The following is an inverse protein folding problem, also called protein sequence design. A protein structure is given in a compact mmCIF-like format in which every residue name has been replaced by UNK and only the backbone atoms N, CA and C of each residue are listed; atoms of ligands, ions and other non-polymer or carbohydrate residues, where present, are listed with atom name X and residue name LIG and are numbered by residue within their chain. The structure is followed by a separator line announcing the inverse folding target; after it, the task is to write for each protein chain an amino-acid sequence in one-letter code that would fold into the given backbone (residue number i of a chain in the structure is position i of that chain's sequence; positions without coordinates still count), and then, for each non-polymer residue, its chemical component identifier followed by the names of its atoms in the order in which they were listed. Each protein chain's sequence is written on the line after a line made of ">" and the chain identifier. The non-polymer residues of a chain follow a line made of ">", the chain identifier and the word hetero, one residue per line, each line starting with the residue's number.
data_IF_975142253833
#
_entry.id   IF_975142253833
#
_cell.length_a   1.000
_cell.length_b   1.000
_cell.length_c   1.000
_cell.angle_alpha   90.00
_cell.angle_beta   90.00
_cell.angle_gamma   90.00
#
_symmetry.space_group_name_H-M   'P 1'
#
loop_
_entity.id
_entity.type
_entity.pdbx_description
1 polymer ?
#
# COMPACT_ATOMS: atom_id res chain seq x y z
N UNK A 1 -22.03 -8.76 12.89
CA UNK A 1 -21.45 -8.75 11.88
C UNK A 1 -20.98 -7.13 11.32
N UNK A 2 -20.10 -7.25 11.79
CA UNK A 2 -19.38 -5.91 11.38
C UNK A 2 -18.56 -6.62 9.87
N UNK A 3 -18.84 -5.53 8.71
CA UNK A 3 -18.81 -5.67 7.54
C UNK A 3 -17.36 -5.75 6.83
N UNK A 4 -16.85 -6.77 5.87
CA UNK A 4 -16.18 -7.04 5.27
C UNK A 4 -15.40 -5.69 4.73
N UNK A 5 -16.47 -4.88 4.47
CA UNK A 5 -15.74 -3.57 4.20
C UNK A 5 -15.14 -2.50 5.09
N UNK A 6 -15.49 -2.66 6.11
CA UNK A 6 -15.22 -2.15 7.45
C UNK A 6 -13.43 -2.39 7.44
N UNK A 7 -13.51 -3.69 6.98
CA UNK A 7 -11.66 -4.02 7.37
C UNK A 7 -11.32 -3.95 6.04
N UNK A 8 -11.55 -3.99 5.04
CA UNK A 8 -11.04 -3.52 3.60
C UNK A 8 -10.44 -1.40 3.56
N UNK A 9 -11.89 -1.28 4.12
CA UNK A 9 -11.47 0.23 4.23
C UNK A 9 -10.15 0.43 5.23
N UNK A 10 -10.43 0.25 6.44
CA UNK A 10 -9.13 0.11 7.55
C UNK A 10 -7.73 -0.24 7.42
N UNK A 11 -7.66 -1.33 6.38
CA UNK A 11 -6.44 -1.72 5.94
C UNK A 11 -6.26 -0.47 4.28
N UNK A 12 -7.14 0.14 4.23
CA UNK A 12 -6.56 0.85 2.35
C UNK A 12 -6.10 1.96 3.13
N UNK A 13 -6.66 2.54 4.63
CA UNK A 13 -6.46 3.69 5.20
C UNK A 13 -4.83 3.83 5.42
N UNK A 14 -4.58 2.70 6.47
CA UNK A 14 -3.60 2.19 7.11
C UNK A 14 -1.87 2.42 5.39
N UNK A 15 -2.82 1.97 4.67
CA UNK A 15 -1.70 1.87 3.57
C UNK A 15 -1.39 3.15 2.76
N UNK A 16 -2.64 4.30 2.59
CA UNK A 16 -2.29 5.18 2.46
C UNK A 16 -1.76 6.51 3.30
N UNK A 17 -1.96 6.28 4.64
CA UNK A 17 -0.92 7.05 5.58
C UNK A 17 0.12 6.61 5.21
N UNK A 18 0.83 5.41 5.05
CA UNK A 18 2.03 5.21 5.86
C UNK A 18 2.50 5.57 3.85
N UNK A 19 1.86 5.29 2.46
CA UNK A 19 2.17 6.00 1.33
C UNK A 19 2.52 7.14 1.25
N UNK A 20 1.97 8.13 1.73
CA UNK A 20 1.94 9.65 2.04
C UNK A 20 2.89 10.07 2.68
N UNK A 21 3.23 9.71 3.94
CA UNK A 21 4.39 9.67 5.13
C UNK A 21 6.02 9.89 3.21
N UNK A 22 5.61 8.26 2.89
CA UNK A 22 6.65 8.03 2.07
C UNK A 22 7.28 9.09 1.35
N UNK A 23 6.05 9.49 0.37
CA UNK A 23 5.91 10.48 -0.91
C UNK A 23 6.72 11.48 -0.12
N UNK A 24 5.97 11.97 1.03
CA UNK A 24 6.47 13.20 1.68
C UNK A 24 8.11 13.12 1.46
N UNK A 25 8.65 12.25 1.89
CA UNK A 25 10.25 12.20 2.27
C UNK A 25 11.09 12.38 0.68
N UNK A 26 10.17 11.68 -0.52
CA UNK A 26 10.92 11.42 -1.47
C UNK A 26 10.41 12.43 -2.91
N UNK A 27 8.79 13.17 -3.03
CA UNK A 27 8.21 13.25 -3.88
C UNK A 27 9.19 14.61 -4.80
N UNK A 28 10.20 15.22 -4.15
CA UNK A 28 11.39 15.97 -4.95
C UNK A 28 11.70 15.36 -6.21
N UNK A 29 11.92 13.87 -6.10
CA UNK A 29 12.96 13.15 -7.14
C UNK A 29 11.78 12.92 -8.70
N UNK A 30 12.13 13.14 -9.66
CA UNK A 30 11.67 13.26 -10.72
C UNK A 30 11.33 11.83 -11.19
N UNK A 31 12.07 10.73 -10.64
CA UNK A 31 11.88 9.42 -11.19
C UNK A 31 11.22 8.92 -10.12
N UNK A 32 10.37 9.55 -9.23
CA UNK A 32 9.95 8.49 -8.17
C UNK A 32 8.40 7.80 -8.67
N UNK A 33 8.01 6.86 -8.60
CA UNK A 33 6.97 5.69 -9.29
C UNK A 33 6.56 5.14 -7.75
N UNK A 34 5.06 5.30 -7.89
CA UNK A 34 4.55 4.58 -6.77
C UNK A 34 3.25 4.30 -7.23
N UNK A 35 2.35 3.23 -6.56
CA UNK A 35 0.99 3.42 -6.59
C UNK A 35 0.46 2.25 -5.30
N UNK A 36 -1.41 2.90 -4.93
CA UNK A 36 -1.38 1.44 -4.06
C UNK A 36 -2.78 0.71 -4.88
N UNK A 37 -2.99 -0.63 -4.73
CA UNK A 37 -3.40 -1.54 -5.60
C UNK A 37 -3.86 -2.57 -4.70
N UNK A 38 -4.78 -3.37 -5.38
CA UNK A 38 -5.29 -4.28 -4.93
C UNK A 38 -4.88 -5.70 -5.64
N UNK A 39 -4.63 -6.70 -4.70
CA UNK A 39 -3.65 -7.92 -5.49
C UNK A 39 -4.52 -8.66 -4.90
N UNK A 40 -4.97 -10.31 -5.57
CA UNK A 40 -5.37 -11.51 -5.54
C UNK A 40 -3.81 -12.66 -5.39
N UNK A 41 -3.47 -13.33 -4.35
CA UNK A 41 -2.75 -13.72 -4.46
C UNK A 41 -2.82 -14.85 -3.66
N UNK A 42 -2.47 -16.13 -3.94
CA UNK A 42 -2.68 -17.74 -3.13
C UNK A 42 -4.41 -17.36 -2.48
N UNK A 43 -5.19 -17.34 -3.34
CA UNK A 43 -6.62 -17.08 -2.67
C UNK A 43 -6.82 -16.35 -1.81
N UNK A 44 -6.19 -15.20 -1.69
CA UNK A 44 -6.21 -13.92 -0.54
C UNK A 44 -6.13 -12.54 -0.82
N UNK A 45 -6.85 -11.74 -0.95
CA UNK A 45 -6.71 -10.19 -1.39
C UNK A 45 -6.12 -9.68 -0.06
N UNK A 46 -5.33 -8.58 -0.79
CA UNK A 46 -4.67 -7.86 -0.57
C UNK A 46 -4.55 -6.56 -0.95
N UNK A 47 -4.57 -5.62 -0.09
CA UNK A 47 -3.90 -3.67 -0.42
C UNK A 47 -2.21 -3.84 -0.37
N UNK A 48 -1.58 -3.51 -1.34
CA UNK A 48 -0.17 -3.24 -1.85
C UNK A 48 -0.25 -1.76 -1.92
N UNK A 49 0.96 -1.49 -1.01
CA UNK A 49 1.11 0.32 -1.42
C UNK A 49 2.32 0.11 -1.67
N UNK A 50 3.25 0.55 -2.89
CA UNK A 50 4.89 0.77 -3.01
C UNK A 50 5.24 1.66 -3.86
N UNK A 51 6.64 1.47 -3.62
CA UNK A 51 7.47 3.18 -4.35
C UNK A 51 8.50 3.11 -4.48
N UNK A 52 9.22 3.16 -5.47
CA UNK A 52 10.42 3.30 -6.34
C UNK A 52 10.99 4.22 -6.82
N UNK A 53 12.40 4.86 -6.71
CA UNK A 53 12.85 5.36 -7.50
C UNK A 53 14.24 5.49 -7.67
N UNK A 54 15.03 5.27 -9.01
CA UNK A 54 15.89 4.68 -9.62
C UNK A 54 16.84 5.82 -8.95
N UNK A 55 16.48 7.00 -9.32
CA UNK A 55 17.72 8.64 -8.54
C UNK A 55 17.97 8.40 -7.39
N UNK A 56 17.24 7.94 -6.24
CA UNK A 56 17.41 8.30 -4.81
C UNK A 56 17.34 6.87 -4.35
N UNK A 57 17.49 6.12 -4.99
CA UNK A 57 17.08 4.49 -4.31
C UNK A 57 16.28 3.86 -3.67
N UNK A 58 15.34 4.96 -3.02
CA UNK A 58 13.92 4.33 -2.62
C UNK A 58 13.64 3.04 -3.01
N UNK A 59 13.48 1.89 -2.65
CA UNK A 59 12.71 0.67 -3.08
C UNK A 59 11.65 0.41 -1.44
N UNK A 60 10.38 0.52 -1.29
CA UNK A 60 9.52 0.24 -0.15
C UNK A 60 8.47 -0.06 -0.70
N UNK A 61 7.81 -1.41 -0.20
CA UNK A 61 6.66 -1.82 -0.24
C UNK A 61 5.84 -2.10 0.87
N UNK A 62 4.61 -2.18 1.35
CA UNK A 62 3.67 -2.80 2.57
C UNK A 62 2.31 -3.16 2.15
N UNK A 63 2.07 -4.34 2.41
CA UNK A 63 1.18 -5.33 2.67
C UNK A 63 0.16 -5.46 3.61
N UNK A 64 -1.16 -5.39 3.36
CA UNK A 64 -1.73 -5.88 4.55
C UNK A 64 -3.24 -6.50 3.82
N UNK A 65 -3.16 -7.39 4.39
CA UNK A 65 -4.99 -8.35 3.95
C UNK A 65 -5.97 -7.62 3.71
N UNK A 66 -7.08 -7.40 2.97
CA UNK A 66 -8.17 -7.04 3.03
C UNK A 66 -9.44 -7.72 3.20
N UNK A 67 -8.96 -8.91 4.02
CA UNK A 67 -9.97 -10.09 4.35
C UNK A 67 -9.26 -10.47 5.72
N UNK A 68 -9.87 -10.70 7.10
CA UNK A 68 -9.70 -11.52 8.09
C UNK A 68 -8.79 -13.06 7.37
N UNK A 69 -7.54 -13.06 7.75
CA UNK A 69 -7.21 -14.19 7.14
C UNK A 69 -7.86 -15.30 8.28
N UNK A 70 -8.35 -16.09 7.77
CA UNK A 70 -9.18 -17.84 8.40
C UNK A 70 -8.10 -18.08 9.28
#
# INVERSE_FOLDING_TARGET
>A
MSTDSGFRGTAIGDLLQRFEGHLLDHRECAGLAGSILEVTSDGARWGVAWMRCPDCGVRWERRLALKGAV
#
